data_IF_543988174160
#
_entry.id   IF_543988174160
#
_cell.length_a   1.000
_cell.length_b   1.000
_cell.length_c   1.000
_cell.angle_alpha   90.00
_cell.angle_beta   90.00
_cell.angle_gamma   90.00
#
_symmetry.space_group_name_H-M   'P 1'
#
loop_
_entity.id
_entity.type
_entity.pdbx_description
1 polymer ?
#
# COMPACT_ATOMS: atom_id res chain seq x y z
N UNK A 1 -26.44 -70.42 -0.54
CA UNK A 1 -26.92 -69.25 -0.64
C UNK A 1 -25.23 -68.32 -0.37
N UNK A 2 -23.95 -68.67 0.40
CA UNK A 2 -22.73 -67.95 -0.44
C UNK A 2 -22.14 -68.34 -1.47
N UNK A 3 -22.61 -69.62 -1.81
CA UNK A 3 -21.20 -70.09 -3.23
C UNK A 3 -21.78 -69.37 -4.65
N UNK A 4 -23.02 -68.37 -4.40
CA UNK A 4 -23.21 -68.05 -5.64
C UNK A 4 -22.79 -66.70 -6.32
N UNK A 5 -22.48 -65.99 -5.00
CA UNK A 5 -21.64 -64.99 -5.29
C UNK A 5 -20.19 -64.58 -5.63
N UNK A 6 -19.56 -66.23 -4.98
CA UNK A 6 -18.29 -65.65 -5.53
C UNK A 6 -17.70 -65.33 -6.69
N UNK A 7 -18.77 -65.45 -8.24
CA UNK A 7 -18.14 -64.94 -9.42
C UNK A 7 -18.66 -63.78 -9.57
N UNK A 8 -19.19 -62.94 -8.53
CA UNK A 8 -20.04 -61.70 -8.93
C UNK A 8 -18.53 -60.96 -8.09
N UNK A 9 -17.80 -60.92 -7.15
CA UNK A 9 -16.94 -60.30 -6.22
C UNK A 9 -16.12 -59.62 -7.00
N UNK A 10 -15.32 -60.47 -8.55
CA UNK A 10 -14.45 -59.74 -9.44
C UNK A 10 -15.20 -58.98 -10.10
N UNK A 11 -16.21 -59.33 -10.94
CA UNK A 11 -16.62 -58.38 -11.55
C UNK A 11 -17.51 -57.07 -11.04
N UNK A 12 -17.69 -56.85 -9.74
CA UNK A 12 -18.04 -55.73 -8.60
C UNK A 12 -16.92 -55.01 -8.31
N UNK A 13 -15.60 -55.56 -8.50
CA UNK A 13 -14.30 -55.36 -8.11
C UNK A 13 -13.55 -54.40 -9.32
N UNK A 14 -13.78 -55.18 -10.94
CA UNK A 14 -13.33 -54.55 -12.01
C UNK A 14 -14.08 -53.26 -11.99
N UNK A 15 -15.06 -53.64 -12.01
CA UNK A 15 -16.18 -52.48 -12.02
C UNK A 15 -16.10 -51.10 -11.26
N UNK A 16 -15.90 -51.02 -9.89
CA UNK A 16 -15.15 -50.04 -8.88
C UNK A 16 -13.68 -49.58 -9.18
N UNK A 17 -12.96 -50.38 -10.24
CA UNK A 17 -11.38 -50.67 -10.65
C UNK A 17 -11.53 -49.35 -11.62
N UNK A 18 -12.33 -49.81 -12.69
CA UNK A 18 -12.58 -48.97 -13.80
C UNK A 18 -13.57 -47.54 -13.47
N UNK A 19 -14.39 -47.40 -12.33
CA UNK A 19 -14.85 -45.95 -11.93
C UNK A 19 -13.12 -45.36 -11.75
N UNK A 20 -12.80 -46.29 -10.70
CA UNK A 20 -11.67 -44.89 -9.94
C UNK A 20 -10.74 -44.66 -10.85
N UNK A 21 -10.41 -45.14 -12.05
CA UNK A 21 -9.11 -44.90 -12.92
C UNK A 21 -9.98 -43.90 -13.71
N UNK A 22 -11.21 -43.68 -14.26
CA UNK A 22 -11.78 -42.73 -14.72
C UNK A 22 -12.36 -41.13 -13.85
N UNK A 23 -12.57 -41.47 -12.64
CA UNK A 23 -13.65 -40.60 -11.68
C UNK A 23 -12.04 -39.97 -10.74
N UNK A 24 -11.19 -40.48 -10.79
CA UNK A 24 -10.21 -40.38 -9.81
C UNK A 24 -8.94 -38.97 -10.51
N UNK A 25 -8.98 -39.27 -12.20
CA UNK A 25 -8.17 -38.05 -12.82
C UNK A 25 -9.16 -36.91 -12.70
N UNK A 26 -10.21 -36.82 -13.11
CA UNK A 26 -11.03 -35.68 -13.12
C UNK A 26 -11.66 -35.43 -12.19
N UNK A 27 -11.89 -35.97 -10.73
CA UNK A 27 -11.63 -35.31 -9.50
C UNK A 27 -10.40 -34.11 -8.87
N UNK A 28 -8.97 -34.81 -9.10
CA UNK A 28 -8.02 -34.49 -9.17
C UNK A 28 -7.99 -33.50 -9.93
N UNK A 29 -8.16 -33.25 -11.62
CA UNK A 29 -8.47 -32.35 -12.24
C UNK A 29 -8.87 -30.91 -11.84
N UNK A 30 -9.70 -31.26 -11.27
CA UNK A 30 -11.17 -29.86 -10.42
C UNK A 30 -10.44 -29.39 -9.01
N UNK A 31 -10.18 -30.45 -8.15
CA UNK A 31 -9.33 -30.15 -7.13
C UNK A 31 -8.07 -29.21 -7.26
N UNK A 32 -7.69 -29.49 -8.39
CA UNK A 32 -6.19 -29.15 -8.55
C UNK A 32 -6.46 -27.86 -9.25
N UNK A 33 -7.49 -27.49 -10.32
CA UNK A 33 -7.56 -26.06 -10.79
C UNK A 33 -8.09 -25.59 -9.71
N UNK A 34 -8.94 -25.65 -8.24
CA UNK A 34 -8.87 -24.75 -7.40
C UNK A 34 -8.06 -24.25 -6.87
N UNK A 35 -7.17 -25.24 -6.33
CA UNK A 35 -5.89 -25.66 -5.57
C UNK A 35 -5.08 -23.77 -6.51
N UNK A 36 -4.82 -24.46 -7.86
CA UNK A 36 -4.10 -23.21 -8.38
C UNK A 36 -4.06 -21.63 -8.38
N UNK A 37 -6.11 -21.85 -8.62
CA UNK A 37 -6.40 -20.64 -8.35
C UNK A 37 -6.15 -19.92 -7.21
N UNK A 38 -5.99 -20.49 -5.81
CA UNK A 38 -6.31 -20.09 -4.35
C UNK A 38 -4.25 -19.51 -4.14
N UNK A 39 -3.51 -20.83 -4.25
CA UNK A 39 -2.20 -20.39 -4.63
C UNK A 39 -1.62 -19.36 -5.26
N UNK A 40 -2.25 -18.68 -6.59
CA UNK A 40 -2.56 -17.98 -7.23
C UNK A 40 -2.35 -16.63 -6.41
N UNK A 41 -4.02 -16.86 -5.48
CA UNK A 41 -4.14 -15.54 -4.92
C UNK A 41 -3.42 -15.22 -3.30
N UNK A 42 -2.83 -16.18 -2.85
CA UNK A 42 -2.20 -16.45 -1.78
C UNK A 42 -1.16 -15.66 -1.98
N UNK A 43 -0.21 -16.29 -3.34
CA UNK A 43 1.16 -15.48 -3.81
C UNK A 43 0.96 -14.29 -4.08
N UNK A 44 0.06 -13.92 -4.68
CA UNK A 44 0.12 -12.24 -4.93
C UNK A 44 -0.25 -11.49 -3.71
N UNK A 45 -1.30 -12.26 -2.90
CA UNK A 45 -1.05 -11.64 -1.37
C UNK A 45 0.01 -11.39 -0.96
N UNK A 46 0.73 -12.10 -0.50
CA UNK A 46 2.47 -12.47 -0.30
C UNK A 46 3.43 -11.33 -0.86
N UNK A 47 2.87 -10.96 -2.10
CA UNK A 47 3.96 -10.14 -3.29
C UNK A 47 3.60 -9.03 -2.48
N UNK A 48 2.08 -8.54 -2.85
CA UNK A 48 1.77 -7.27 -2.86
C UNK A 48 1.56 -6.32 -1.27
N UNK A 49 1.40 -7.12 0.08
CA UNK A 49 1.52 -6.53 1.17
C UNK A 49 2.67 -6.02 1.65
N UNK A 50 3.86 -6.99 1.73
CA UNK A 50 4.96 -6.30 1.90
C UNK A 50 5.69 -5.09 0.73
N UNK A 51 5.26 -5.08 -0.42
CA UNK A 51 5.66 -3.61 -1.18
C UNK A 51 5.05 -2.65 -0.78
N UNK A 52 3.55 -2.60 -0.16
CA UNK A 52 2.34 -1.57 -0.07
C UNK A 52 3.27 -1.42 1.51
N UNK A 53 3.27 -2.18 1.95
CA UNK A 53 3.83 -1.76 3.60
C UNK A 53 5.49 -0.77 3.26
N UNK A 54 6.45 -1.45 2.74
CA UNK A 54 7.21 -0.68 2.35
C UNK A 54 6.88 0.74 2.03
N UNK A 55 6.15 1.03 0.60
CA UNK A 55 5.42 2.32 0.39
C UNK A 55 5.45 2.77 1.64
N UNK A 56 4.49 2.76 2.67
CA UNK A 56 3.49 3.11 3.50
C UNK A 56 5.10 3.74 4.55
N UNK A 57 5.63 2.96 4.93
CA UNK A 57 7.22 3.46 5.83
C UNK A 57 8.10 4.48 5.06
N UNK A 58 8.56 4.07 3.59
CA UNK A 58 8.80 6.01 3.56
C UNK A 58 8.34 6.86 2.77
N UNK A 59 6.51 6.36 2.25
CA UNK A 59 6.03 7.96 2.67
C UNK A 59 5.77 8.18 4.28
N UNK A 60 6.05 7.91 5.16
CA UNK A 60 6.43 7.84 6.80
C UNK A 60 7.53 8.69 6.26
N UNK A 61 8.70 8.07 6.05
CA UNK A 61 9.90 8.89 6.52
C UNK A 61 9.78 10.15 5.66
N UNK A 62 9.55 10.12 4.65
CA UNK A 62 9.38 11.63 3.50
C UNK A 62 8.42 12.68 4.11
N UNK A 63 7.36 11.97 4.73
CA UNK A 63 6.62 13.28 5.30
C UNK A 63 7.18 14.06 6.66
N UNK A 64 7.79 12.91 7.44
CA UNK A 64 8.63 13.24 8.46
C UNK A 64 9.82 14.46 8.05
N UNK A 65 10.57 14.19 6.97
CA UNK A 65 11.83 14.93 6.72
C UNK A 65 10.84 16.21 5.53
N UNK A 66 10.14 16.19 4.74
CA UNK A 66 9.14 17.53 4.34
C UNK A 66 8.61 18.28 5.60
N UNK A 67 7.81 18.01 6.62
CA UNK A 67 7.50 18.81 7.55
C UNK A 67 8.61 19.08 8.09
N UNK A 68 9.60 18.08 8.87
CA UNK A 68 10.37 18.96 9.81
C UNK A 68 11.62 20.08 9.62
N UNK A 69 12.24 19.89 8.09
CA UNK A 69 13.25 20.54 7.29
C UNK A 69 11.71 21.86 6.65
N UNK A 70 10.63 22.08 6.63
CA UNK A 70 10.16 22.80 6.11
C UNK A 70 9.73 23.59 7.32
N UNK A 71 10.00 23.22 8.78
CA UNK A 71 10.09 23.81 10.01
C UNK A 71 10.94 24.61 10.21
N UNK A 72 12.34 23.27 10.10
CA UNK A 72 13.99 24.14 10.49
C UNK A 72 13.81 25.58 9.51
N UNK A 73 13.76 25.32 8.47
CA UNK A 73 13.65 26.47 7.13
C UNK A 73 13.59 27.50 7.70
N UNK A 74 12.27 27.38 7.80
CA UNK A 74 11.48 28.56 8.70
C UNK A 74 11.48 29.39 9.70
N UNK A 75 12.13 28.69 11.06
CA UNK A 75 12.26 29.20 12.02
C UNK A 75 13.72 29.50 11.96
N UNK A 76 14.78 28.98 11.28
CA UNK A 76 16.32 29.70 11.05
C UNK A 76 16.52 31.01 11.06
N UNK A 77 15.33 32.07 10.21
CA UNK A 77 15.32 32.78 10.15
C UNK A 77 15.54 33.67 8.78
N UNK A 78 16.04 34.37 8.20
CA UNK A 78 16.08 34.71 6.66
C UNK A 78 17.28 34.42 6.52
N UNK A 79 18.32 34.83 7.15
CA UNK A 79 20.02 35.31 7.27
C UNK A 79 20.49 33.24 7.36
N UNK A 80 20.21 32.48 8.55
CA UNK A 80 20.08 31.24 8.19
C UNK A 80 19.76 30.51 7.17
N UNK A 81 19.01 30.81 6.59
CA UNK A 81 18.63 29.75 5.10
C UNK A 81 19.71 29.21 4.31
N UNK A 82 19.97 28.00 3.96
CA UNK A 82 20.70 27.25 3.40
C UNK A 82 20.27 27.11 2.06
N UNK A 83 20.41 27.47 0.91
CA UNK A 83 20.02 27.27 -0.83
C UNK A 83 19.88 25.59 -0.40
N UNK A 84 20.74 24.81 -0.32
CA UNK A 84 21.05 23.29 0.18
C UNK A 84 19.82 23.15 0.58
N UNK A 85 19.50 23.33 1.96
CA UNK A 85 18.21 22.85 2.34
C UNK A 85 16.92 23.29 2.03
N UNK A 86 17.10 24.23 1.03
CA UNK A 86 15.63 24.72 0.15
C UNK A 86 15.74 23.99 -0.90
N UNK A 87 16.66 23.84 -1.35
CA UNK A 87 17.32 22.07 -2.55
C UNK A 87 16.44 21.13 -2.40
N UNK A 88 16.73 20.50 -1.26
CA UNK A 88 16.24 19.52 -0.60
C UNK A 88 14.76 19.24 -0.17
N UNK A 89 14.38 20.43 -0.03
CA UNK A 89 12.61 20.70 0.31
C UNK A 89 12.20 20.10 -1.20
N UNK A 90 12.36 21.33 -2.04
CA UNK A 90 11.53 21.21 -3.44
C UNK A 90 11.84 19.72 -3.69
N UNK A 91 12.81 19.01 -3.44
CA UNK A 91 13.13 17.54 -4.28
C UNK A 91 12.33 16.54 -3.36
N UNK A 92 12.07 16.81 -2.43
CA UNK A 92 11.44 15.82 -1.34
C UNK A 92 9.97 16.24 -1.54
N UNK A 93 9.74 17.14 -2.12
CA UNK A 93 8.06 17.87 -2.26
C UNK A 93 7.93 16.50 -4.18
N UNK A 94 8.80 17.15 -4.52
CA UNK A 94 8.62 16.35 -6.23
C UNK A 94 8.64 14.73 -5.71
N UNK A 95 9.34 14.59 -5.02
CA UNK A 95 9.23 13.13 -4.71
C UNK A 95 8.00 12.42 -4.31
N UNK A 96 7.73 13.41 -3.09
CA UNK A 96 6.08 12.82 -2.68
C UNK A 96 4.95 12.94 -3.93
N UNK A 97 5.14 14.07 -4.51
CA UNK A 97 4.19 14.22 -5.64
C UNK A 97 4.01 12.75 -6.68
N UNK A 98 5.71 12.06 -6.92
CA UNK A 98 5.31 10.70 -7.08
C UNK A 98 4.61 9.42 -6.75
N UNK A 99 4.91 9.59 -5.22
CA UNK A 99 4.45 8.79 -4.50
C UNK A 99 3.10 9.26 -4.33
N UNK A 100 2.14 9.90 -4.13
CA UNK A 100 0.98 10.18 -4.00
C UNK A 100 0.02 9.74 -5.52
N UNK A 101 -1.09 8.79 -4.88
CA UNK A 101 -2.22 8.76 -6.14
C UNK A 101 -2.71 9.58 -6.44
N UNK A 102 -3.02 10.34 -7.71
CA UNK A 102 -3.35 11.68 -8.30
C UNK A 102 -5.23 11.62 -8.28
N UNK A 103 -5.95 9.92 -8.66
CA UNK A 103 -7.06 9.61 -8.52
C UNK A 103 -7.50 9.75 -7.42
N UNK A 104 -6.85 9.87 -5.98
CA UNK A 104 -7.29 9.92 -4.43
C UNK A 104 -7.64 11.40 -3.99
N UNK A 105 -8.97 11.79 -3.53
CA UNK A 105 -8.65 13.57 -3.14
C UNK A 105 -8.42 13.41 -1.87
N UNK A 106 -8.35 12.61 -1.36
CA UNK A 106 -7.19 13.34 0.11
C UNK A 106 -5.33 13.31 -0.19
N UNK A 107 -5.03 12.46 -1.57
CA UNK A 107 -3.66 12.88 -1.53
C UNK A 107 -3.58 14.03 -2.38
N UNK A 108 -4.68 14.85 -3.27
CA UNK A 108 -4.65 15.82 -3.63
C UNK A 108 -4.55 17.01 -2.58
N UNK A 109 -4.86 16.98 -1.75
CA UNK A 109 -5.52 17.85 -0.73
C UNK A 109 -4.14 17.92 0.08
N UNK A 110 -3.40 16.70 0.59
CA UNK A 110 -2.37 16.52 0.91
C UNK A 110 -1.24 17.29 0.29
N UNK A 111 -0.86 16.82 -1.15
CA UNK A 111 -0.61 17.31 -1.95
C UNK A 111 -0.28 19.46 -1.84
N UNK A 112 -1.87 19.59 -1.82
CA UNK A 112 -2.01 21.09 -1.89
C UNK A 112 -1.85 21.70 -0.69
N UNK A 113 -1.99 21.00 0.55
CA UNK A 113 -1.48 21.50 1.97
C UNK A 113 0.56 21.65 2.02
N UNK A 114 1.30 20.70 1.24
CA UNK A 114 2.48 20.85 0.98
C UNK A 114 3.03 21.99 0.19
N UNK A 115 2.26 21.96 -0.98
CA UNK A 115 2.66 23.72 -1.70
C UNK A 115 2.46 24.86 -1.16
N UNK A 116 0.96 24.70 -0.02
CA UNK A 116 1.11 25.86 0.10
C UNK A 116 2.49 26.57 1.57
N UNK A 117 2.70 25.34 2.10
CA UNK A 117 3.57 25.38 3.33
C UNK A 117 5.00 25.99 2.46
N UNK A 118 5.25 25.43 1.00
CA UNK A 118 6.15 25.51 0.42
C UNK A 118 6.53 26.86 -0.18
N UNK A 119 5.14 27.29 -0.74
CA UNK A 119 4.42 28.74 -1.18
C UNK A 119 4.97 29.79 0.00
N UNK A 120 4.75 29.41 1.28
CA UNK A 120 4.81 30.12 2.19
C UNK A 120 6.25 30.54 2.84
N UNK A 121 7.00 29.58 2.94
CA UNK A 121 8.52 29.75 3.36
C UNK A 121 9.24 30.95 1.78
N UNK A 122 9.08 30.97 0.64
CA UNK A 122 9.37 31.37 -0.56
C UNK A 122 8.74 32.96 0.10
N UNK A 123 8.13 32.98 0.71
CA UNK A 123 6.57 34.61 0.46
C UNK A 123 7.01 35.93 1.30
N UNK A 124 8.17 35.34 2.14
CA UNK A 124 8.87 36.17 3.06
C UNK A 124 7.88 36.61 4.60
N UNK A 125 8.84 36.99 5.65
CA UNK A 125 8.34 37.07 7.18
C UNK A 125 7.35 38.03 7.38
N UNK A 126 5.91 37.71 7.02
CA UNK A 126 5.02 38.72 7.68
C UNK A 126 3.80 37.31 9.16
N UNK A 127 2.87 38.25 10.00
CA UNK A 127 2.49 37.59 10.48
C UNK A 127 1.58 36.76 9.86
N UNK A 128 0.79 37.16 8.92
CA UNK A 128 -0.20 36.32 7.65
C UNK A 128 0.10 35.20 7.03
N UNK A 129 1.83 35.40 6.31
CA UNK A 129 2.56 34.23 6.11
C UNK A 129 2.63 33.44 7.03
N UNK A 130 3.24 33.79 8.26
CA UNK A 130 3.46 32.88 9.61
C UNK A 130 2.41 32.05 10.20
N UNK A 131 1.23 32.72 10.06
CA UNK A 131 -0.03 31.70 10.41
C UNK A 131 -0.58 30.91 9.21
N UNK A 132 0.01 31.34 7.80
CA UNK A 132 -0.08 30.34 6.87
C UNK A 132 0.27 29.13 6.54
N UNK A 133 1.80 29.28 6.83
CA UNK A 133 2.63 28.10 7.02
C UNK A 133 2.43 27.46 7.97
N UNK A 134 1.90 27.57 9.46
CA UNK A 134 1.75 26.97 10.41
C UNK A 134 0.43 26.29 10.17
N UNK A 135 -0.97 26.55 9.71
CA UNK A 135 -2.04 26.10 9.33
C UNK A 135 -1.72 25.27 8.27
N UNK A 136 -0.82 25.21 7.08
CA UNK A 136 -0.53 24.51 6.15
C UNK A 136 0.20 23.13 6.53
N UNK A 137 1.04 23.89 7.99
CA UNK A 137 2.40 22.28 8.31
C UNK A 137 1.10 21.38 9.05
N UNK A 138 0.27 21.90 9.52
CA UNK A 138 -0.72 20.92 10.28
C UNK A 138 -1.29 19.98 9.85
N UNK A 139 -2.14 21.05 8.53
CA UNK A 139 -3.12 20.27 7.72
C UNK A 139 -2.32 19.55 7.16
N UNK A 140 -1.17 19.10 6.84
CA UNK A 140 -0.23 18.14 5.93
C UNK A 140 -0.24 17.37 6.79
N UNK A 141 0.31 17.24 8.76
CA UNK A 141 0.24 16.12 9.19
C UNK A 141 -0.95 15.53 9.51
N UNK A 142 -1.86 16.50 9.61
CA UNK A 142 -3.42 15.73 9.95
C UNK A 142 -4.05 15.11 8.60
N UNK A 143 -3.81 15.55 7.69
CA UNK A 143 -3.70 14.69 6.47
C UNK A 143 -3.52 13.11 5.94
N UNK A 144 -1.87 13.48 6.39
CA UNK A 144 -0.69 12.22 6.12
C UNK A 144 -1.17 11.13 7.60
N UNK A 145 -1.86 11.71 7.91
CA UNK A 145 -1.79 10.54 9.57
C UNK A 145 -3.35 9.74 8.72
N UNK A 146 -4.47 10.61 8.63
CA UNK A 146 -5.11 9.97 7.70
C UNK A 146 -5.39 8.29 6.41
N UNK A 147 -4.39 9.35 5.41
CA UNK A 147 -3.85 8.61 4.46
C UNK A 147 -2.72 7.42 5.14
N UNK A 148 -2.16 7.70 5.41
CA UNK A 148 -1.35 6.38 5.74
C UNK A 148 -2.26 5.61 7.07
N UNK A 149 -2.92 6.03 8.11
CA UNK A 149 -4.03 5.10 8.76
C UNK A 149 -5.15 4.42 7.91
N UNK A 150 -5.43 4.60 6.54
CA UNK A 150 -6.25 3.98 5.81
C UNK A 150 -5.43 3.04 4.90
N UNK A 151 -4.39 3.40 4.13
CA UNK A 151 -3.38 2.41 3.82
C UNK A 151 -2.82 1.29 4.64
N UNK A 152 -2.55 1.63 5.89
CA UNK A 152 -1.73 0.38 6.78
C UNK A 152 -3.98 -0.57 7.37
N UNK A 153 -4.70 0.45 7.49
CA UNK A 153 -5.95 -0.72 7.55
C UNK A 153 -5.88 -2.04 6.19
N UNK A 154 -5.84 -0.85 4.85
CA UNK A 154 -5.80 -1.81 3.40
C UNK A 154 -4.55 -3.19 3.47
N UNK A 155 -3.50 -2.71 4.31
CA UNK A 155 -2.49 -3.65 4.05
C UNK A 155 -3.27 -4.82 5.36
N UNK A 156 -3.54 -4.43 6.13
CA UNK A 156 -3.65 -5.66 7.37
C UNK A 156 -4.96 -6.43 6.72
N UNK A 157 -5.91 -6.26 5.82
CA UNK A 157 -6.56 -6.76 5.51
C UNK A 157 -6.12 -7.95 4.30
N UNK A 158 -5.32 -7.03 3.14
CA UNK A 158 -4.24 -8.58 2.44
C UNK A 158 -3.55 -9.26 3.21
N UNK A 159 -3.06 -8.79 4.22
CA UNK A 159 -2.43 -9.83 4.90
C UNK A 159 -3.39 -11.35 5.64
#
# INVERSE_FOLDING_TARGET
MLKDLTPLIPILSLAVAALAVFFGPLISMIVANRKSRHDLRVANKQIIAPIRQTWINELRVLLADITGKCAHYWAAGYEDRSDSEYLHITEAISRLNLYLNPNEEDHLQLLEHVKEMEAAISSGGSPETDARFWVAHRSTISQSQLILKREWERVKNEI
#
